data_IF_498848124084
#
_entry.id   IF_498848124084
#
_cell.length_a   1.000
_cell.length_b   1.000
_cell.length_c   1.000
_cell.angle_alpha   90.00
_cell.angle_beta   90.00
_cell.angle_gamma   90.00
#
_symmetry.space_group_name_H-M   'P 1'
#
loop_
_entity.id
_entity.type
_entity.pdbx_description
1 polymer ?
#
# COMPACT_ATOMS: atom_id res chain seq x y z
N UNK A 1 -7.78 10.15 12.24
CA UNK A 1 -7.99 10.35 10.82
C UNK A 1 -9.03 9.43 9.86
N UNK A 2 -9.76 9.40 9.39
CA UNK A 2 -10.23 8.45 8.34
C UNK A 2 -10.21 8.08 7.41
N UNK A 3 -9.24 6.48 6.89
CA UNK A 3 -8.82 6.41 5.85
C UNK A 3 -9.58 7.05 4.51
N UNK A 4 -10.97 7.00 4.31
CA UNK A 4 -11.97 7.80 3.40
C UNK A 4 -11.71 9.28 3.06
N UNK A 5 -11.31 9.89 4.11
CA UNK A 5 -10.92 11.28 3.65
C UNK A 5 -9.39 11.37 2.86
N UNK A 6 -8.52 10.06 2.48
CA UNK A 6 -7.35 10.27 2.08
C UNK A 6 -7.42 9.59 1.03
N UNK A 7 -8.03 8.86 0.95
CA UNK A 7 -7.95 7.82 -0.28
C UNK A 7 -9.53 7.56 -1.01
N UNK A 8 -9.51 7.62 -2.25
CA UNK A 8 -11.21 6.94 -2.71
C UNK A 8 -11.27 5.78 -2.46
N UNK A 9 -12.62 5.28 -1.58
CA UNK A 9 -12.67 4.31 -1.59
C UNK A 9 -12.91 2.66 -2.80
N UNK A 10 -12.97 3.61 -3.73
CA UNK A 10 -13.46 2.16 -4.75
C UNK A 10 -11.68 1.96 -5.18
N UNK A 11 -10.67 2.38 -4.73
CA UNK A 11 -9.38 2.33 -5.31
C UNK A 11 -8.89 0.94 -4.82
N UNK A 12 -8.34 -0.18 -5.24
CA UNK A 12 -7.88 -0.85 -5.00
C UNK A 12 -6.84 -0.96 -3.77
N UNK A 13 -5.94 0.33 -3.46
CA UNK A 13 -5.05 0.66 -2.77
C UNK A 13 -6.02 1.20 -1.58
N UNK A 14 -6.96 1.94 -1.23
CA UNK A 14 -7.63 1.80 -0.18
C UNK A 14 -8.41 0.70 0.41
N UNK A 15 -8.59 -0.32 -0.01
CA UNK A 15 -8.97 -1.77 -0.13
C UNK A 15 -7.91 -2.37 0.40
N UNK A 16 -6.30 -2.87 0.53
CA UNK A 16 -5.36 -2.81 0.88
C UNK A 16 -4.77 -2.42 1.79
N UNK A 17 -4.73 -0.83 2.29
CA UNK A 17 -4.52 -0.28 2.73
C UNK A 17 -5.24 -0.48 4.20
N UNK A 18 -6.95 -0.42 4.14
CA UNK A 18 -7.68 -0.79 5.03
C UNK A 18 -7.31 -2.11 5.85
N UNK A 19 -6.92 -3.37 4.46
CA UNK A 19 -6.99 -4.59 5.32
C UNK A 19 -5.58 -4.78 6.18
N UNK A 20 -4.60 -3.65 5.71
CA UNK A 20 -3.39 -3.95 6.85
C UNK A 20 -3.74 -3.37 7.66
N UNK A 21 -4.37 -2.15 8.11
CA UNK A 21 -5.06 -1.63 9.21
C UNK A 21 -5.59 -2.47 10.22
N UNK A 22 -6.26 -3.26 9.63
CA UNK A 22 -7.42 -4.00 10.36
C UNK A 22 -6.39 -5.11 10.87
N UNK A 23 -5.30 -5.94 10.47
CA UNK A 23 -4.27 -6.73 10.62
C UNK A 23 -3.65 -6.08 11.54
N UNK A 24 -3.26 -5.18 11.66
CA UNK A 24 -1.97 -4.52 12.57
C UNK A 24 -3.17 -3.51 13.43
N UNK A 25 -2.93 -2.05 13.05
CA UNK A 25 -3.39 -1.33 13.98
C UNK A 25 -3.04 0.10 13.21
N UNK A 26 -4.37 1.02 13.39
CA UNK A 26 -3.75 2.25 12.61
C UNK A 26 -2.35 3.17 12.83
N UNK A 27 -1.39 2.81 14.01
CA UNK A 27 0.13 3.26 13.96
C UNK A 27 0.68 2.77 12.76
N UNK A 28 0.38 1.54 12.25
CA UNK A 28 1.39 1.48 10.97
C UNK A 28 1.09 2.65 9.08
N UNK A 29 0.14 2.74 9.44
CA UNK A 29 -0.79 3.16 8.57
C UNK A 29 -0.21 4.90 8.49
N UNK A 30 0.27 5.29 9.79
CA UNK A 30 0.60 6.87 10.13
C UNK A 30 2.39 6.64 9.51
N UNK A 31 2.92 6.09 9.97
CA UNK A 31 4.48 5.97 10.07
C UNK A 31 5.04 5.31 8.72
N UNK A 32 4.08 4.57 8.08
CA UNK A 32 4.51 3.28 6.84
C UNK A 32 3.46 3.48 5.36
N UNK A 33 2.69 3.24 6.20
CA UNK A 33 1.64 2.83 4.31
C UNK A 33 0.94 4.23 4.36
N UNK A 34 1.02 4.75 4.74
CA UNK A 34 0.63 6.79 4.34
C UNK A 34 1.82 6.87 3.70
N UNK A 35 3.37 6.76 3.81
CA UNK A 35 4.70 7.15 3.27
C UNK A 35 4.17 6.32 1.44
N UNK A 36 3.78 5.63 1.27
CA UNK A 36 3.13 5.04 -0.30
C UNK A 36 2.60 6.05 -0.91
N UNK A 37 2.59 6.33 -2.00
CA UNK A 37 2.36 6.90 -3.10
C UNK A 37 1.76 5.72 -4.38
N UNK A 38 0.47 5.68 -4.78
CA UNK A 38 -0.02 5.02 -6.02
C UNK A 38 0.57 5.78 -7.23
N UNK A 39 1.34 5.31 -8.11
CA UNK A 39 2.49 5.65 -9.13
C UNK A 39 1.50 5.45 -10.37
N UNK A 40 0.91 3.98 -10.97
CA UNK A 40 -0.05 3.53 -11.49
C UNK A 40 -1.10 2.32 -10.41
N UNK A 41 -2.24 2.62 -11.14
CA UNK A 41 -3.43 1.18 -10.88
C UNK A 41 -4.00 0.62 -12.26
N UNK A 42 -3.48 -0.55 -12.58
CA UNK A 42 -4.11 -1.28 -13.96
C UNK A 42 -4.83 -2.26 -12.97
N UNK A 43 -5.97 -1.82 -13.47
CA UNK A 43 -7.20 -2.73 -13.27
C UNK A 43 -7.37 -3.67 -14.63
N UNK A 44 -6.85 -4.11 -15.46
CA UNK A 44 -6.76 -4.71 -16.73
C UNK A 44 -6.17 -5.90 -15.96
N UNK A 45 -4.54 -5.62 -15.88
CA UNK A 45 -3.91 -6.92 -15.56
C UNK A 45 -3.76 -7.00 -14.18
N UNK A 46 -4.74 -6.34 -13.42
CA UNK A 46 -4.09 -6.40 -12.28
C UNK A 46 -3.68 -6.09 -11.56
N UNK A 47 -2.56 -4.92 -11.80
CA UNK A 47 -1.10 -4.66 -11.17
C UNK A 47 -1.08 -3.27 -10.08
N UNK A 48 -0.78 -2.89 -9.34
CA UNK A 48 -0.21 -1.83 -8.84
C UNK A 48 0.85 -1.33 -8.55
N UNK A 49 1.33 0.04 -8.77
CA UNK A 49 2.58 0.44 -8.63
C UNK A 49 2.47 1.20 -7.46
N UNK A 50 3.54 0.62 -6.56
CA UNK A 50 3.84 2.41 -5.62
C UNK A 50 5.23 2.54 -5.95
N UNK A 51 5.06 3.61 -5.33
CA UNK A 51 6.56 4.82 -4.93
C UNK A 51 6.64 5.03 -3.49
N UNK A 52 7.68 4.73 -2.72
CA UNK A 52 8.02 5.45 -1.81
C UNK A 52 7.97 7.02 -1.86
N UNK A 53 7.44 7.66 -0.64
CA UNK A 53 8.14 9.15 -0.29
C UNK A 53 9.49 9.69 -0.42
N UNK A 54 10.14 8.85 0.09
CA UNK A 54 12.09 8.80 0.23
C UNK A 54 12.34 7.45 0.64
N UNK A 55 13.91 7.87 -0.10
CA UNK A 55 14.76 6.82 0.20
C UNK A 55 14.77 5.79 1.51
N UNK A 56 14.64 6.89 2.78
CA UNK A 56 14.42 5.87 4.11
C UNK A 56 13.10 4.97 4.26
N UNK A 57 12.16 5.49 3.86
CA UNK A 57 10.96 4.82 3.78
C UNK A 57 10.53 3.58 2.91
N UNK A 58 11.51 3.90 1.38
CA UNK A 58 11.78 2.59 0.72
C UNK A 58 12.34 1.44 1.27
N UNK A 59 13.65 2.11 1.34
CA UNK A 59 14.66 0.60 2.29
C UNK A 59 13.43 0.10 4.02
N UNK A 60 12.68 1.15 4.45
CA UNK A 60 12.69 0.49 5.77
C UNK A 60 11.11 -0.38 5.60
N UNK A 61 10.46 -0.63 3.88
CA UNK A 61 9.13 -0.99 3.47
C UNK A 61 10.12 -2.31 2.94
N UNK A 62 11.01 -2.07 2.21
CA UNK A 62 11.39 -3.47 1.54
C UNK A 62 11.83 -4.55 2.65
N UNK A 63 12.55 -3.86 3.47
CA UNK A 63 13.16 -4.83 4.93
C UNK A 63 12.29 -5.36 5.57
N UNK A 64 11.08 -4.70 5.75
CA UNK A 64 10.23 -5.11 6.96
C UNK A 64 8.98 -5.65 5.96
N UNK A 65 7.86 -4.72 4.77
CA UNK A 65 6.29 -4.97 4.65
C UNK A 65 6.23 -5.29 3.40
N UNK A 66 6.85 -6.08 2.98
CA UNK A 66 7.06 -6.61 1.35
C UNK A 66 5.87 -8.00 1.12
N UNK A 67 6.27 -8.56 2.49
CA UNK A 67 5.40 -9.94 2.22
C UNK A 67 3.85 -9.75 2.98
N UNK A 68 3.39 -8.23 3.75
CA UNK A 68 2.34 -8.22 4.27
C UNK A 68 1.47 -7.25 3.10
N UNK A 69 2.50 -6.36 2.39
CA UNK A 69 1.85 -5.88 0.33
C UNK A 69 1.47 -7.07 -0.08
N UNK A 70 2.29 -7.78 0.08
CA UNK A 70 2.67 -8.68 -1.46
C UNK A 70 0.66 -9.45 -0.78
N UNK A 71 0.56 -9.99 0.02
CA UNK A 71 -0.90 -10.46 0.90
C UNK A 71 -2.09 -9.86 1.02
N UNK A 72 -1.91 -8.41 1.07
CA UNK A 72 -2.96 -7.49 1.48
C UNK A 72 -3.65 -7.09 -0.27
N UNK A 73 -2.80 -7.16 -1.25
CA UNK A 73 -2.96 -7.13 -2.45
C UNK A 73 -3.58 -8.21 -3.06
N UNK A 74 -2.96 -9.09 -3.12
CA UNK A 74 -3.65 -10.84 -3.45
C UNK A 74 -5.21 -10.97 -2.43
N UNK A 75 -5.23 -10.55 -1.75
CA UNK A 75 -6.10 -10.78 -1.06
C UNK A 75 -7.48 -9.58 -2.06
N UNK A 76 -7.13 -8.70 -2.45
CA UNK A 76 -7.52 -8.27 -3.00
C UNK A 76 -8.13 -8.49 -4.69
N UNK A 77 -7.21 -9.38 -5.27
CA UNK A 77 -6.99 -10.11 -6.54
C UNK A 77 -6.06 -9.12 -7.32
N UNK A 78 -5.38 -8.61 -6.92
CA UNK A 78 -4.11 -7.87 -7.58
C UNK A 78 -2.95 -8.33 -7.23
N UNK A 79 -1.59 -8.01 -7.99
CA UNK A 79 -0.30 -7.90 -8.06
C UNK A 79 0.39 -6.77 -7.68
N UNK A 80 1.61 -6.68 -7.14
CA UNK A 80 2.13 -5.36 -6.44
C UNK A 80 3.70 -5.53 -7.01
N UNK A 81 4.16 -4.10 -7.55
CA UNK A 81 5.62 -4.01 -7.45
C UNK A 81 5.62 -2.71 -6.61
N UNK A 82 7.32 -2.41 -6.19
CA UNK A 82 7.57 -1.43 -5.03
C UNK A 82 8.62 -1.03 -6.28
N UNK A 83 8.66 0.25 -7.02
CA UNK A 83 9.22 1.04 -7.73
C UNK A 83 10.56 1.27 -6.58
N UNK A 84 11.48 1.43 -7.49
CA UNK A 84 13.27 1.94 -6.46
C UNK A 84 13.16 3.36 -6.19
N UNK A 85 13.30 3.45 -5.39
CA UNK A 85 13.24 4.82 -4.95
C UNK A 85 14.98 5.92 -6.12
#
# INVERSE_FOLDING_TARGET
MQLSKQLNPDTVWYRARKFLIQHYNKYIDLNVLSKLVVAEEDTYNKKIILKSTSSFYDYYIRNNYMQDLDKAFKTQGFTFELTKF
#
